data_IF_382277758662
#
_entry.id   IF_382277758662
#
_cell.length_a   1.000
_cell.length_b   1.000
_cell.length_c   1.000
_cell.angle_alpha   90.00
_cell.angle_beta   90.00
_cell.angle_gamma   90.00
#
_symmetry.space_group_name_H-M   'P 1'
#
loop_
_entity.id
_entity.type
_entity.pdbx_description
1 polymer ?
#
# COMPACT_ATOMS: atom_id res chain seq x y z
N UNK A 1 34.48 0.42 -3.08
CA UNK A 1 33.44 -0.61 -2.41
C UNK A 1 32.03 0.15 -3.05
N UNK A 2 31.30 0.11 -3.53
CA UNK A 2 30.34 0.66 -4.05
C UNK A 2 28.96 -0.04 -3.22
N UNK A 3 28.60 0.67 -2.46
CA UNK A 3 27.38 0.66 -1.68
C UNK A 3 26.26 0.55 -2.58
N UNK A 4 25.80 -0.58 -3.17
CA UNK A 4 24.64 -1.13 -3.81
C UNK A 4 23.60 -0.43 -2.95
N UNK A 5 23.10 1.36 -3.09
CA UNK A 5 21.79 1.55 -2.40
C UNK A 5 20.38 1.01 -3.16
N UNK A 6 19.94 0.00 -2.17
CA UNK A 6 19.04 -0.76 -2.73
C UNK A 6 17.77 0.46 -3.42
N UNK A 7 17.14 0.41 -4.25
CA UNK A 7 16.40 1.58 -4.54
C UNK A 7 15.00 1.51 -3.31
N UNK A 8 15.05 3.10 -3.15
CA UNK A 8 14.26 3.70 -1.84
C UNK A 8 13.10 3.34 -2.31
N UNK A 9 11.83 2.38 -1.73
CA UNK A 9 10.73 1.89 -2.41
C UNK A 9 9.78 2.97 -2.32
N UNK A 10 8.41 3.20 -2.71
CA UNK A 10 7.77 4.82 -2.85
C UNK A 10 7.05 5.07 -1.15
N UNK A 11 6.84 4.04 -0.80
CA UNK A 11 6.09 4.23 1.02
C UNK A 11 6.27 2.36 1.57
N UNK A 12 6.34 2.55 2.61
CA UNK A 12 6.71 1.50 3.98
C UNK A 12 5.42 1.55 4.90
N UNK A 13 5.47 0.41 4.86
CA UNK A 13 4.67 -0.08 6.21
C UNK A 13 4.92 0.69 7.70
N UNK A 14 4.38 0.94 8.42
CA UNK A 14 4.21 1.13 9.89
C UNK A 14 3.84 0.65 10.50
N UNK A 15 4.36 0.19 11.59
CA UNK A 15 3.69 -0.45 12.86
C UNK A 15 3.35 0.17 13.88
N UNK A 16 1.95 0.53 14.02
CA UNK A 16 1.20 1.01 15.27
C UNK A 16 0.72 0.43 16.19
N UNK A 17 1.06 0.23 17.41
CA UNK A 17 0.78 -0.16 18.61
C UNK A 17 -1.32 0.06 18.77
N UNK A 18 -1.30 1.21 17.98
CA UNK A 18 -2.71 2.06 18.22
C UNK A 18 -3.83 1.08 16.92
N UNK A 19 -3.16 0.86 15.96
CA UNK A 19 -3.55 0.06 15.23
C UNK A 19 -2.72 -1.26 14.90
N UNK A 20 -2.75 -2.23 15.66
CA UNK A 20 -2.09 -3.63 15.09
C UNK A 20 -2.73 -4.31 13.89
N UNK A 21 -3.92 -4.29 13.71
CA UNK A 21 -4.70 -4.96 12.87
C UNK A 21 -5.24 -4.09 11.69
N UNK A 22 -4.33 -2.72 11.47
CA UNK A 22 -4.77 -2.16 10.24
C UNK A 22 -3.16 -2.06 9.44
N UNK A 23 -3.48 -1.95 8.25
CA UNK A 23 -2.04 -1.81 7.15
C UNK A 23 -2.08 0.16 7.61
N UNK A 24 -1.09 0.45 7.78
CA UNK A 24 -0.39 1.64 7.90
C UNK A 24 0.64 1.68 7.13
N UNK A 25 0.36 3.08 6.26
CA UNK A 25 1.53 3.17 5.16
C UNK A 25 2.05 4.14 5.46
N UNK A 26 3.22 4.67 5.43
CA UNK A 26 4.31 5.88 5.27
C UNK A 26 4.30 6.08 3.73
N UNK A 27 4.57 7.33 3.28
CA UNK A 27 5.17 8.01 1.72
C UNK A 27 6.53 8.33 2.15
N UNK A 28 7.39 7.65 1.35
CA UNK A 28 9.09 7.89 1.53
C UNK A 28 9.43 9.15 0.63
N UNK A 29 9.14 9.29 -0.31
CA UNK A 29 9.30 9.76 -0.95
C UNK A 29 8.00 11.58 -2.27
N UNK A 30 8.34 11.64 -2.72
CA UNK A 30 7.49 13.34 -3.30
C UNK A 30 6.66 14.07 -2.51
N UNK A 31 5.84 14.63 -3.10
CA UNK A 31 4.70 16.12 -2.35
C UNK A 31 4.15 15.57 -0.94
N UNK A 32 4.36 14.05 -0.71
CA UNK A 32 3.41 13.64 0.18
C UNK A 32 4.60 12.93 1.34
N UNK A 33 5.49 12.92 1.41
CA UNK A 33 6.61 12.65 1.75
C UNK A 33 6.38 12.68 3.21
N UNK A 34 6.92 11.50 4.29
CA UNK A 34 6.50 11.73 5.54
C UNK A 34 5.21 11.40 6.39
N UNK A 35 3.81 11.77 4.71
CA UNK A 35 2.66 11.81 5.28
C UNK A 35 2.36 10.13 5.71
N UNK A 36 1.27 9.80 6.45
CA UNK A 36 1.35 8.42 7.02
C UNK A 36 -0.11 8.36 7.36
N UNK A 37 -0.80 7.69 6.68
CA UNK A 37 -2.48 6.81 6.59
C UNK A 37 -2.03 5.70 6.67
N UNK A 38 -4.02 5.26 6.75
CA UNK A 38 -4.47 4.03 6.82
C UNK A 38 -5.83 3.94 6.09
N UNK A 39 -5.57 2.42 5.26
CA UNK A 39 -6.41 2.32 4.72
C UNK A 39 -7.57 1.53 5.57
N UNK A 40 -8.92 2.23 4.94
CA UNK A 40 -10.39 2.00 6.12
C UNK A 40 -11.01 1.15 5.26
N UNK A 41 -12.78 0.68 4.58
CA UNK A 41 -12.96 -0.29 3.94
C UNK A 41 -12.29 0.09 3.10
N UNK A 42 -12.60 -1.41 2.00
CA UNK A 42 -12.09 -1.44 0.87
C UNK A 42 -12.96 -2.02 0.52
N UNK A 43 -14.23 -1.67 -0.76
CA UNK A 43 -15.24 -2.67 -1.71
C UNK A 43 -14.67 -2.47 -2.96
N UNK A 44 -14.63 -3.93 -3.52
CA UNK A 44 -14.67 -3.78 -5.53
C UNK A 44 -16.10 -3.19 -5.52
N UNK A 45 -16.51 -2.66 -6.57
CA UNK A 45 -17.89 -2.15 -7.16
C UNK A 45 -17.58 -2.40 -8.93
N UNK A 46 -18.82 -2.84 -9.66
CA UNK A 46 -18.93 -2.72 -10.86
C UNK A 46 -19.43 -1.06 -10.98
N UNK A 47 -18.79 -0.62 -12.28
CA UNK A 47 -18.72 0.83 -12.79
C UNK A 47 -18.58 0.54 -14.68
N UNK A 48 -19.40 1.24 -15.37
CA UNK A 48 -19.74 0.89 -16.77
C UNK A 48 -18.61 -0.57 -16.85
N UNK A 49 -19.32 -1.33 -16.33
CA UNK A 49 -18.71 -2.84 -16.78
C UNK A 49 -17.15 -3.22 -16.72
N UNK A 50 -16.69 -2.11 -15.58
CA UNK A 50 -15.07 -2.43 -15.07
C UNK A 50 -15.10 -2.34 -13.46
N UNK A 51 -14.29 -3.45 -13.07
CA UNK A 51 -14.29 -3.24 -11.40
C UNK A 51 -13.16 -2.35 -10.91
N UNK A 52 -14.08 -1.85 -10.42
CA UNK A 52 -13.50 -0.37 -9.71
C UNK A 52 -12.98 -1.10 -8.05
N UNK A 53 -12.15 0.06 -7.65
CA UNK A 53 -11.79 -0.36 -5.99
C UNK A 53 -12.30 0.81 -5.59
N UNK A 54 -13.25 1.28 -4.30
CA UNK A 54 -13.80 2.15 -3.40
C UNK A 54 -13.11 2.12 -2.02
N UNK A 55 -12.58 2.96 -2.28
CA UNK A 55 -12.29 2.89 -0.04
C UNK A 55 -12.02 4.03 0.35
N UNK A 56 -12.23 3.94 1.67
CA UNK A 56 -11.94 5.17 2.59
C UNK A 56 -10.13 4.94 3.28
N UNK A 57 -9.78 6.09 3.67
CA UNK A 57 -9.02 6.33 4.03
C UNK A 57 -8.83 7.28 5.37
N UNK A 58 -7.48 7.36 6.39
CA UNK A 58 -7.33 8.01 7.41
C UNK A 58 -6.00 8.83 7.11
N UNK A 59 -6.09 9.60 7.06
CA UNK A 59 -4.36 10.48 7.51
C UNK A 59 -4.16 10.57 9.27
N UNK A 60 -3.04 9.71 9.49
CA UNK A 60 -2.56 9.91 11.01
C UNK A 60 -1.59 10.94 11.18
N UNK A 61 -0.56 11.18 10.31
CA UNK A 61 0.37 11.84 10.05
C UNK A 61 0.52 12.68 8.70
N UNK A 62 0.18 14.38 9.20
CA UNK A 62 0.19 15.17 7.47
C UNK A 62 1.19 15.32 7.34
N UNK A 63 2.19 15.54 8.31
CA UNK A 63 3.78 16.05 8.29
C UNK A 63 3.74 17.33 7.95
N UNK A 64 2.84 18.23 8.43
CA UNK A 64 2.62 19.85 8.42
C UNK A 64 2.24 20.16 7.11
N UNK A 65 1.55 19.38 6.03
CA UNK A 65 0.82 19.69 4.86
C UNK A 65 -0.20 20.25 5.12
N UNK A 66 -0.82 21.31 4.32
CA UNK A 66 -1.89 21.80 4.84
C UNK A 66 -3.35 21.03 4.51
N UNK A 67 -4.49 20.80 4.73
CA UNK A 67 -5.09 20.41 4.20
C UNK A 67 -5.88 19.99 2.59
N UNK A 68 -5.62 21.26 2.10
CA UNK A 68 -5.68 21.24 0.90
C UNK A 68 -5.08 20.53 -0.11
N UNK A 69 -3.94 20.29 0.12
CA UNK A 69 -3.12 19.38 -0.83
C UNK A 69 -3.65 17.64 -0.60
N UNK A 70 -4.50 17.25 0.19
CA UNK A 70 -5.01 16.16 0.00
C UNK A 70 -6.51 15.96 -1.01
N UNK A 71 -6.17 16.15 -2.09
CA UNK A 71 -7.93 16.34 -2.80
C UNK A 71 -7.79 14.93 -3.55
N UNK A 72 -8.03 15.19 -4.78
CA UNK A 72 -8.08 14.26 -5.99
C UNK A 72 -6.79 13.75 -6.44
N UNK A 73 -5.60 14.42 -6.80
CA UNK A 73 -4.29 13.79 -6.76
C UNK A 73 -3.77 13.18 -5.67
N UNK A 74 -4.35 13.71 -4.41
CA UNK A 74 -3.52 12.69 -3.38
C UNK A 74 -4.86 10.96 -2.79
N UNK A 75 -6.01 11.40 -3.00
CA UNK A 75 -6.60 10.31 -3.30
C UNK A 75 -6.13 9.22 -4.42
N UNK A 76 -6.12 9.55 -5.82
CA UNK A 76 -5.45 8.80 -6.72
C UNK A 76 -4.02 8.13 -6.63
N UNK A 77 -3.13 9.01 -6.46
CA UNK A 77 -2.00 8.57 -5.57
C UNK A 77 -1.76 7.55 -4.53
N UNK A 78 -2.73 7.67 -3.69
CA UNK A 78 -3.01 6.41 -2.61
C UNK A 78 -3.27 5.00 -3.11
N UNK A 79 -4.73 5.48 -3.88
CA UNK A 79 -5.38 4.16 -5.25
C UNK A 79 -4.26 3.67 -5.87
N UNK A 80 -3.37 4.14 -6.06
CA UNK A 80 -2.34 3.25 -6.99
C UNK A 80 -1.92 2.85 -6.54
N UNK A 81 -0.86 3.07 -4.77
CA UNK A 81 -0.15 2.54 -3.80
C UNK A 81 -1.43 1.02 -3.34
N UNK A 82 -2.36 1.01 -3.19
CA UNK A 82 -3.32 0.43 -2.87
C UNK A 82 -3.29 -0.82 -4.23
N UNK A 83 -3.74 -0.79 -5.19
CA UNK A 83 -3.94 -1.59 -6.20
C UNK A 83 -2.58 -2.30 -6.43
N UNK A 84 -1.19 -1.89 -6.04
CA UNK A 84 0.37 -2.14 -6.01
C UNK A 84 0.10 -3.23 -4.17
N UNK A 85 -0.41 -2.60 -3.53
CA UNK A 85 -0.57 -3.77 -2.13
C UNK A 85 -1.01 -5.23 -2.15
N UNK A 86 -2.25 -5.06 -2.98
CA UNK A 86 -3.46 -5.97 -3.40
C UNK A 86 -1.97 -6.93 -4.73
N UNK A 87 -1.50 -6.27 -5.36
CA UNK A 87 -0.97 -7.19 -5.76
C UNK A 87 0.43 -7.66 -5.44
N UNK A 88 1.08 -7.44 -4.63
CA UNK A 88 1.68 -7.88 -4.01
C UNK A 88 1.59 -8.90 -2.85
N UNK A 89 0.39 -8.62 -2.33
CA UNK A 89 -0.14 -9.75 -1.41
C UNK A 89 -0.65 -11.16 -2.43
N UNK A 90 -1.10 -10.74 -3.58
CA UNK A 90 -1.62 -11.87 -4.63
C UNK A 90 -0.25 -12.29 -4.62
N UNK A 91 0.97 -12.08 -5.74
CA UNK A 91 1.72 -12.78 -5.79
C UNK A 91 2.79 -13.59 -4.51
N UNK A 92 2.74 -13.02 -3.54
CA UNK A 92 2.63 -13.40 -2.68
C UNK A 92 2.43 -15.16 -2.21
N UNK A 93 0.95 -15.49 -2.75
CA UNK A 93 0.26 -16.88 -2.93
C UNK A 93 1.20 -17.69 -3.65
N UNK A 94 1.40 -17.49 -4.85
CA UNK A 94 1.96 -18.19 -6.28
C UNK A 94 3.05 -18.79 -5.77
N UNK A 95 3.83 -18.33 -4.57
CA UNK A 95 5.58 -18.84 -4.41
C UNK A 95 5.44 -20.09 -3.36
N UNK A 96 4.52 -19.86 -2.49
CA UNK A 96 3.79 -21.43 -1.69
C UNK A 96 3.25 -22.29 -1.98
N UNK A 97 2.95 -22.43 -3.32
CA UNK A 97 2.19 -23.85 -3.67
C UNK A 97 3.55 -24.55 -4.21
N UNK A 98 4.20 -23.63 -4.93
CA UNK A 98 5.74 -24.42 -5.11
C UNK A 98 6.42 -25.43 -4.23
N UNK A 99 6.63 -24.75 -3.37
CA UNK A 99 7.57 -25.48 -2.58
C UNK A 99 6.95 -26.60 -1.57
N UNK A 100 5.57 -26.96 -1.89
CA UNK A 100 4.98 -27.60 -0.91
C UNK A 100 4.79 -29.14 -1.85
N UNK A 101 4.81 -28.81 -2.74
CA UNK A 101 5.02 -30.06 -4.08
C UNK A 101 6.09 -30.70 -4.85
N UNK A 102 7.72 -29.66 -4.45
CA UNK A 102 8.95 -30.42 -4.00
C UNK A 102 9.18 -31.45 -3.21
N UNK A 103 8.71 -31.44 -2.21
CA UNK A 103 8.87 -32.47 -0.65
C UNK A 103 7.95 -33.39 -0.48
N UNK A 104 7.35 -33.40 -1.57
CA UNK A 104 6.07 -34.73 -1.82
C UNK A 104 6.86 -35.75 -2.42
N UNK A 105 8.52 -35.41 -3.59
CA UNK A 105 9.01 -36.71 -4.42
C UNK A 105 9.91 -37.08 -3.57
N UNK A 106 10.65 -36.74 -2.96
CA UNK A 106 11.85 -37.56 -2.09
C UNK A 106 11.14 -39.05 -1.20
#
# INVERSE_FOLDING_TARGET
MADKKKPKKRYSYIQSAKYPNQTCIGINEGKYAGVIYKYGKVTPIEKDGKLTMQFEFDILENNGLPRDVFGDEFFNYIGDILVELIDEQNNRKDDTLSSDLERGLL
#
